data_IF_962290653099
#
_entry.id   IF_962290653099
#
_cell.length_a   1.000
_cell.length_b   1.000
_cell.length_c   1.000
_cell.angle_alpha   90.00
_cell.angle_beta   90.00
_cell.angle_gamma   90.00
#
_symmetry.space_group_name_H-M   'P 1'
#
loop_
_entity.id
_entity.type
_entity.pdbx_description
1 polymer ?
#
# COMPACT_ATOMS: atom_id res chain seq x y z
N UNK A 1 -13.42 -1.95 14.33
CA UNK A 1 -13.03 -1.79 12.94
C UNK A 1 -11.59 -2.54 13.13
N UNK A 2 -11.35 -2.59 12.09
CA UNK A 2 -9.94 -3.65 11.65
C UNK A 2 -8.79 -2.09 11.91
N UNK A 3 -7.80 -2.53 12.65
CA UNK A 3 -6.81 -1.30 12.49
C UNK A 3 -6.42 -1.31 11.61
N UNK A 4 -5.90 0.06 11.62
CA UNK A 4 -5.24 0.34 10.32
C UNK A 4 -3.17 0.10 10.23
N UNK A 5 -3.01 -1.06 8.86
CA UNK A 5 -1.77 -1.11 9.56
C UNK A 5 -0.80 -0.27 8.28
N UNK A 6 -1.10 1.34 8.37
CA UNK A 6 -1.03 2.70 8.47
C UNK A 6 -0.02 3.29 9.35
N UNK A 7 -0.77 2.75 10.55
CA UNK A 7 -0.21 3.93 12.11
C UNK A 7 0.48 4.07 12.33
N UNK A 8 1.62 3.41 11.08
CA UNK A 8 3.01 3.34 12.47
C UNK A 8 4.34 3.95 11.70
N UNK A 9 4.53 4.66 10.28
CA UNK A 9 5.35 5.53 10.07
C UNK A 9 4.81 6.82 9.19
N UNK A 10 5.69 8.09 9.47
CA UNK A 10 4.96 9.02 8.51
C UNK A 10 5.18 8.30 7.08
N UNK A 11 4.30 8.55 6.01
CA UNK A 11 4.35 8.56 4.69
C UNK A 11 5.29 8.37 4.24
N UNK A 12 6.57 7.69 3.43
CA UNK A 12 7.88 8.03 2.71
C UNK A 12 7.32 8.35 1.55
N UNK A 13 8.07 9.75 1.70
CA UNK A 13 7.94 10.71 0.35
C UNK A 13 9.04 10.99 0.19
N UNK A 14 9.59 10.01 -0.76
CA UNK A 14 11.10 10.43 -1.41
C UNK A 14 10.73 11.89 -2.22
N UNK A 15 11.17 12.60 -1.87
CA UNK A 15 11.86 14.05 -2.59
C UNK A 15 12.50 13.69 -3.56
N UNK A 16 12.79 14.28 -4.66
CA UNK A 16 12.62 16.29 -4.78
C UNK A 16 11.40 16.83 -5.32
N UNK A 17 10.90 17.79 -4.50
CA UNK A 17 10.07 18.75 -5.21
C UNK A 17 9.34 18.02 -6.23
N UNK A 18 7.97 18.58 -6.04
CA UNK A 18 6.55 18.25 -6.54
C UNK A 18 5.87 16.92 -6.91
N UNK A 19 6.44 15.34 -6.12
CA UNK A 19 5.82 14.56 -6.91
C UNK A 19 4.99 13.81 -5.13
N UNK A 20 3.83 14.39 -4.99
CA UNK A 20 3.24 13.47 -3.88
C UNK A 20 2.40 12.35 -4.69
N UNK A 21 3.14 11.59 -3.57
CA UNK A 21 2.97 10.10 -3.73
C UNK A 21 1.45 9.63 -2.83
N UNK A 22 0.43 9.63 -3.06
CA UNK A 22 -1.13 9.33 -2.52
C UNK A 22 -0.94 7.64 -2.15
N UNK A 23 -1.03 7.35 -1.56
CA UNK A 23 -1.63 5.82 -1.56
C UNK A 23 -3.13 5.89 -0.25
N UNK A 24 -3.58 5.66 -0.87
CA UNK A 24 -5.23 5.66 -0.69
C UNK A 24 -5.55 4.13 -0.80
N UNK A 25 -6.54 3.51 0.19
CA UNK A 25 -7.57 2.66 0.33
C UNK A 25 -6.79 1.19 0.83
N UNK A 26 -7.05 0.43 1.95
CA UNK A 26 -6.24 -0.71 2.12
C UNK A 26 -8.21 -1.46 2.37
N UNK A 27 -7.77 -2.80 1.84
CA UNK A 27 -9.39 -3.31 2.31
C UNK A 27 -8.46 -4.68 2.42
N UNK A 28 -8.95 -5.47 3.78
CA UNK A 28 -8.41 -6.40 4.23
C UNK A 28 -9.63 -7.07 4.04
N UNK A 29 -9.64 -7.62 3.12
CA UNK A 29 -10.85 -8.68 2.43
C UNK A 29 -11.17 -9.59 3.39
N UNK A 30 -12.63 -10.11 4.03
CA UNK A 30 -13.46 -10.67 4.81
C UNK A 30 -13.15 -11.73 3.90
N UNK A 31 -12.78 -13.65 4.14
CA UNK A 31 -12.97 -14.44 3.35
C UNK A 31 -14.44 -15.07 3.69
N UNK A 32 -14.37 -15.82 2.74
CA UNK A 32 -16.08 -16.19 3.04
C UNK A 32 -16.56 -17.01 3.90
N UNK A 33 -15.40 -17.62 4.93
CA UNK A 33 -15.51 -18.44 6.53
C UNK A 33 -15.52 -17.08 7.80
N UNK A 34 -14.93 -15.86 7.19
CA UNK A 34 -14.94 -14.85 8.26
C UNK A 34 -13.75 -14.79 8.53
N UNK A 35 -12.85 -15.89 7.87
CA UNK A 35 -10.84 -15.87 7.89
C UNK A 35 -10.79 -14.50 6.98
N UNK A 36 -10.27 -13.38 7.46
CA UNK A 36 -9.74 -12.27 7.17
C UNK A 36 -8.49 -12.50 6.83
N UNK A 37 -7.87 -12.61 5.16
CA UNK A 37 -6.87 -12.61 4.70
C UNK A 37 -6.43 -11.79 4.47
N UNK A 38 -4.93 -11.02 5.17
CA UNK A 38 -4.39 -10.29 5.21
C UNK A 38 -3.91 -9.56 4.07
N UNK A 39 -4.18 -9.52 2.95
CA UNK A 39 -4.06 -8.97 1.67
C UNK A 39 -3.84 -7.48 1.84
N UNK A 40 -2.47 -6.65 1.27
CA UNK A 40 -2.51 -5.52 1.94
C UNK A 40 -2.44 -5.12 0.23
N UNK A 41 -3.41 -4.23 -0.25
CA UNK A 41 -3.72 -3.72 -1.87
C UNK A 41 -3.30 -1.81 -1.32
N UNK A 42 -2.51 -1.66 -2.19
CA UNK A 42 -2.07 -0.48 -1.92
C UNK A 42 -2.00 0.57 -3.37
N UNK A 43 -2.27 1.43 -3.72
CA UNK A 43 -2.31 2.29 -4.84
C UNK A 43 -1.27 3.50 -4.76
N UNK A 44 -0.41 3.77 -5.55
CA UNK A 44 0.20 4.93 -5.99
C UNK A 44 0.40 5.71 -7.29
N UNK A 45 0.75 6.70 -7.45
CA UNK A 45 0.27 7.62 -8.53
C UNK A 45 2.10 8.17 -9.03
N UNK A 46 2.74 7.77 -9.70
CA UNK A 46 4.38 8.43 -10.51
C UNK A 46 3.48 9.31 -11.67
N UNK A 47 4.98 10.73 -11.40
CA UNK A 47 4.27 11.20 -12.57
C UNK A 47 5.65 11.36 -13.45
N UNK A 48 6.35 10.16 -13.33
CA UNK A 48 7.21 10.35 -14.50
C UNK A 48 6.69 9.43 -15.81
N UNK A 49 6.73 9.69 -16.74
CA UNK A 49 6.58 9.19 -18.31
C UNK A 49 7.76 7.90 -18.88
N UNK A 50 8.78 7.34 -17.29
CA UNK A 50 9.50 6.71 -17.99
C UNK A 50 9.64 4.95 -17.59
N UNK A 51 7.70 4.77 -17.11
CA UNK A 51 7.77 3.90 -16.45
C UNK A 51 7.81 2.64 -18.15
N UNK A 52 8.96 1.72 -18.27
CA UNK A 52 9.46 0.80 -18.64
C UNK A 52 8.72 -0.69 -18.40
N UNK A 53 8.56 -1.65 -19.31
CA UNK A 53 8.41 -3.48 -19.27
C UNK A 53 10.15 -3.52 -18.43
N UNK A 54 9.80 -4.66 -17.31
CA UNK A 54 10.90 -4.92 -16.82
C UNK A 54 11.67 -4.06 -16.06
N UNK A 55 11.13 -3.29 -15.83
CA UNK A 55 11.82 -1.85 -14.34
C UNK A 55 10.62 -1.61 -13.59
N UNK A 56 11.09 -1.57 -12.32
CA UNK A 56 10.65 -0.78 -11.14
C UNK A 56 10.50 0.54 -11.59
N UNK A 57 10.04 1.50 -10.95
CA UNK A 57 10.39 2.92 -10.66
C UNK A 57 10.60 3.04 -9.20
N UNK A 58 11.81 3.99 -9.36
CA UNK A 58 11.96 4.02 -7.27
C UNK A 58 10.71 4.58 -6.72
N UNK A 59 9.79 4.72 -7.00
CA UNK A 59 8.62 5.57 -6.32
C UNK A 59 7.50 4.10 -5.80
N UNK A 60 7.90 3.43 -6.77
CA UNK A 60 6.93 2.17 -6.72
C UNK A 60 8.22 1.37 -6.12
N UNK A 61 9.24 1.11 -5.66
CA UNK A 61 9.90 0.27 -4.94
C UNK A 61 9.72 0.44 -3.24
N UNK A 62 10.06 1.52 -3.35
CA UNK A 62 9.74 2.59 -2.09
C UNK A 62 8.12 2.56 -1.63
N UNK A 63 7.02 2.91 -2.16
CA UNK A 63 5.94 2.52 -2.07
C UNK A 63 5.29 0.83 -1.33
N UNK A 64 6.36 -0.13 -2.17
CA UNK A 64 5.63 -1.61 -1.77
C UNK A 64 6.76 -1.88 -0.37
N UNK A 65 7.97 -1.01 -0.21
CA UNK A 65 9.24 -1.74 0.78
C UNK A 65 8.29 -0.76 2.12
N UNK A 66 7.94 0.32 2.03
CA UNK A 66 7.34 1.32 2.83
C UNK A 66 5.75 0.49 3.26
N UNK A 67 4.97 -0.22 2.71
CA UNK A 67 3.94 -1.09 2.82
C UNK A 67 4.09 -2.01 3.59
N UNK A 68 5.46 -3.30 3.19
CA UNK A 68 5.39 -3.91 3.91
C UNK A 68 6.45 -3.60 5.11
N UNK A 69 7.45 -2.78 5.38
CA UNK A 69 7.42 -2.67 6.77
C UNK A 69 6.66 -2.08 7.61
N UNK A 70 5.83 -1.42 7.48
CA UNK A 70 4.60 -1.08 8.24
C UNK A 70 3.80 -2.24 8.58
N UNK A 71 3.57 -3.31 7.33
CA UNK A 71 2.53 -4.26 8.15
C UNK A 71 3.41 -5.26 9.19
N UNK A 72 4.53 -5.20 8.56
CA UNK A 72 5.65 -6.01 9.97
C UNK A 72 5.75 -5.21 10.82
N UNK A 73 5.81 -4.06 11.16
CA UNK A 73 5.83 -3.61 12.31
C UNK A 73 4.09 -2.74 12.88
N UNK A 74 3.27 -3.35 12.51
CA UNK A 74 1.89 -2.97 12.72
C UNK A 74 1.67 -3.33 14.46
N UNK A 75 0.85 -2.35 15.36
CA UNK A 75 1.16 -2.47 16.63
C UNK A 75 -0.38 -2.93 16.97
N UNK A 76 -0.68 -3.85 17.76
CA UNK A 76 -1.90 -3.89 18.19
C UNK A 76 -2.14 -2.94 19.67
N UNK A 77 -2.96 -1.63 18.79
CA UNK A 77 -3.26 -0.47 19.51
C UNK A 77 -5.49 -0.70 20.05
N UNK A 78 -5.93 -0.89 20.98
CA UNK A 78 -7.48 -1.64 20.81
C UNK A 78 -7.82 -0.08 21.38
N UNK A 79 -7.10 0.59 22.10
CA UNK A 79 -8.06 2.11 22.51
C UNK A 79 -7.86 3.02 20.79
N UNK A 80 -9.13 3.24 20.99
CA UNK A 80 -9.16 4.30 19.17
C UNK A 80 -8.94 5.48 19.74
N UNK A 81 -8.42 6.37 20.72
CA UNK A 81 -7.74 7.97 21.04
C UNK A 81 -6.31 7.90 20.61
N UNK A 82 -5.83 6.48 21.51
CA UNK A 82 -4.60 5.88 21.33
C UNK A 82 -4.13 5.58 20.01
N UNK A 83 -5.19 4.93 19.46
CA UNK A 83 -4.62 4.88 16.94
C UNK A 83 -4.84 5.81 16.83
N UNK A 84 -5.20 6.84 17.13
CA UNK A 84 -5.52 7.89 16.75
C UNK A 84 -4.48 9.07 16.04
N UNK A 85 -3.91 8.65 17.67
CA UNK A 85 -2.47 9.81 17.79
C UNK A 85 -1.45 9.12 17.42
N UNK A 86 -1.52 7.33 16.77
CA UNK A 86 -0.21 6.81 16.08
C UNK A 86 -0.58 7.49 14.52
N UNK A 87 -1.69 7.88 13.97
CA UNK A 87 -1.83 8.75 12.35
C UNK A 87 -0.98 9.91 12.40
N UNK A 88 0.36 9.74 11.59
CA UNK A 88 0.57 11.57 11.19
C UNK A 88 -0.03 12.36 10.51
N UNK A 89 -0.73 13.20 11.22
CA UNK A 89 -1.44 14.68 10.73
C UNK A 89 -0.42 15.91 10.00
N UNK A 90 -0.31 15.96 8.83
CA UNK A 90 0.03 17.29 7.91
C UNK A 90 -1.04 18.47 8.21
N UNK A 91 -0.44 19.45 8.93
CA UNK A 91 -1.19 20.25 8.85
C UNK A 91 -1.63 20.85 7.81
N UNK A 92 -2.68 21.63 7.62
CA UNK A 92 -3.10 22.00 6.21
C UNK A 92 -1.93 23.46 5.78
N UNK A 93 -0.63 24.32 6.30
CA UNK A 93 0.26 24.73 6.04
C UNK A 93 1.41 23.79 5.23
N UNK A 94 1.10 22.51 5.89
CA UNK A 94 2.29 21.81 5.23
C UNK A 94 3.45 21.42 6.44
N UNK A 95 3.14 22.16 7.75
CA UNK A 95 3.85 21.69 8.79
C UNK A 95 3.55 20.57 9.37
N UNK A 96 4.59 19.08 10.29
CA UNK A 96 4.78 17.97 10.48
C UNK A 96 3.70 18.40 12.00
N UNK A 97 3.13 17.84 12.18
CA UNK A 97 2.58 18.02 13.81
C UNK A 97 3.49 17.08 14.44
N UNK A 98 4.24 17.55 15.65
CA UNK A 98 4.99 16.59 16.09
C UNK A 98 4.03 15.54 16.69
N UNK A 99 4.22 14.33 16.59
CA UNK A 99 3.32 13.41 17.32
C UNK A 99 3.69 13.14 18.62
N UNK A 100 3.13 13.02 19.83
CA UNK A 100 3.12 13.28 21.25
C UNK A 100 4.14 12.01 21.17
N UNK A 101 4.88 12.00 22.23
CA UNK A 101 5.87 10.89 22.06
C UNK A 101 5.12 9.40 22.69
N UNK A 102 4.31 9.01 22.01
CA UNK A 102 3.78 7.72 22.26
C UNK A 102 4.84 6.65 21.95
N UNK A 103 5.18 6.34 23.30
CA UNK A 103 6.01 5.07 23.66
C UNK A 103 5.57 3.69 23.21
N UNK A 104 5.36 3.48 21.20
CA UNK A 104 5.22 2.68 20.80
C UNK A 104 5.42 1.32 21.14
N UNK A 105 7.01 1.12 21.77
CA UNK A 105 7.44 -0.04 22.09
C UNK A 105 6.26 -0.94 23.27
N UNK A 106 5.66 -0.36 23.78
CA UNK A 106 4.44 -0.30 24.94
C UNK A 106 3.59 -1.39 24.47
N UNK A 107 3.57 -1.68 23.24
CA UNK A 107 2.29 -2.46 22.61
C UNK A 107 3.04 -3.88 21.69
N UNK A 108 1.95 -4.83 21.69
CA UNK A 108 2.52 -5.91 20.81
C UNK A 108 2.15 -5.41 19.65
N UNK A 109 3.01 -6.59 18.69
CA UNK A 109 2.79 -6.45 17.23
C UNK A 109 1.29 -6.83 16.93
N UNK A 110 0.56 -6.60 16.12
CA UNK A 110 -0.81 -7.00 15.60
C UNK A 110 -0.71 -8.33 15.30
N UNK A 111 0.84 -8.82 14.66
CA UNK A 111 0.69 -9.95 13.58
C UNK A 111 1.86 -10.22 13.64
N UNK A 112 1.95 -10.95 15.27
CA UNK A 112 3.25 -11.39 15.45
C UNK A 112 3.65 -12.48 14.89
N UNK A 113 3.26 -14.04 14.54
CA UNK A 113 3.25 -15.10 14.15
C UNK A 113 3.34 -14.98 12.40
N UNK A 114 2.89 -13.91 11.66
CA UNK A 114 3.15 -13.46 10.33
C UNK A 114 4.31 -13.36 9.84
N UNK A 115 4.73 -14.49 9.24
CA UNK A 115 6.02 -14.87 8.45
C UNK A 115 6.15 -14.36 6.75
N UNK A 116 5.09 -14.17 6.55
CA UNK A 116 4.83 -14.37 4.95
C UNK A 116 3.16 -13.51 5.00
N UNK A 117 3.25 -12.34 4.16
CA UNK A 117 1.76 -11.57 3.98
C UNK A 117 2.38 -10.79 2.57
N UNK A 118 1.44 -10.98 1.57
CA UNK A 118 1.49 -10.03 0.14
C UNK A 118 1.12 -9.08 0.26
N UNK A 119 2.05 -8.69 -0.33
CA UNK A 119 1.08 -6.88 -0.93
C UNK A 119 1.36 -6.82 -2.25
N UNK A 120 0.07 -5.96 -2.65
CA UNK A 120 -0.41 -5.80 -4.15
C UNK A 120 -0.35 -4.06 -4.14
N UNK A 121 0.84 -3.64 -5.52
CA UNK A 121 0.27 -2.29 -5.41
C UNK A 121 -0.06 -1.81 -6.81
N UNK A 122 -1.01 -1.27 -7.29
CA UNK A 122 -1.35 -0.80 -7.75
C UNK A 122 -0.48 0.40 -8.53
N UNK A 123 0.42 0.73 -9.36
CA UNK A 123 0.83 1.94 -9.82
C UNK A 123 0.26 2.41 -11.10
N UNK A 124 0.01 3.60 -10.83
CA UNK A 124 -0.57 4.76 -11.78
C UNK A 124 0.65 5.42 -12.37
N UNK A 125 1.06 5.40 -13.85
CA UNK A 125 2.01 6.04 -13.76
C UNK A 125 1.36 7.27 -15.28
N UNK A 126 1.00 8.36 -14.77
CA UNK A 126 0.18 9.15 -15.68
C UNK A 126 -1.08 8.55 -15.89
N UNK A 127 -1.91 9.41 -16.30
CA UNK A 127 -2.98 8.87 -16.40
C UNK A 127 -3.67 8.03 -17.68
N UNK A 128 -1.97 7.71 -18.21
CA UNK A 128 -2.18 6.87 -19.13
C UNK A 128 -1.51 5.48 -19.00
N UNK A 129 -0.87 5.58 -18.01
CA UNK A 129 -0.17 3.85 -17.77
C UNK A 129 -0.67 3.18 -16.31
N UNK A 130 -0.61 1.84 -16.51
CA UNK A 130 -0.96 1.60 -14.75
C UNK A 130 -0.29 -0.09 -15.10
N UNK A 131 0.65 -0.60 -13.72
CA UNK A 131 0.87 -2.09 -13.82
C UNK A 131 0.27 -2.32 -11.98
N UNK A 132 0.52 -3.59 -12.05
CA UNK A 132 0.09 -4.52 -10.61
C UNK A 132 1.70 -4.66 -10.69
N UNK A 133 2.15 -4.51 -9.20
CA UNK A 133 3.25 -5.18 -8.49
C UNK A 133 2.97 -6.34 -7.33
N UNK A 134 3.71 -6.85 -6.88
CA UNK A 134 3.24 -7.81 -5.71
C UNK A 134 4.26 -7.97 -5.27
N UNK A 135 4.67 -7.95 -4.12
CA UNK A 135 5.81 -8.15 -3.02
C UNK A 135 5.33 -9.12 -1.80
N UNK A 136 6.39 -10.25 -2.08
CA UNK A 136 6.32 -10.75 -0.48
C UNK A 136 7.37 -11.22 0.25
N UNK A 137 7.29 -11.42 1.51
CA UNK A 137 8.70 -12.31 1.97
C UNK A 137 8.57 -13.34 2.06
N UNK A 138 9.88 -14.06 1.57
CA UNK A 138 10.07 -15.67 1.95
C UNK A 138 11.56 -15.50 2.48
N UNK A 139 11.68 -15.52 3.69
CA UNK A 139 12.61 -15.64 4.88
C UNK A 139 12.78 -14.25 4.71
N UNK A 140 14.32 -14.29 4.64
CA UNK A 140 15.02 -12.82 4.79
C UNK A 140 14.86 -12.45 3.46
N UNK A 141 14.31 -12.67 2.00
CA UNK A 141 14.28 -12.61 1.18
C UNK A 141 13.02 -11.18 0.21
N UNK A 142 12.41 -10.64 -0.21
CA UNK A 142 11.78 -10.00 -0.65
C UNK A 142 11.74 -10.23 -2.26
N UNK A 143 10.40 -10.89 -2.97
CA UNK A 143 10.24 -11.46 -4.27
C UNK A 143 9.29 -10.17 -4.32
N UNK A 144 9.66 -9.77 -5.29
CA UNK A 144 8.82 -8.63 -6.13
C UNK A 144 8.55 -9.14 -7.36
N UNK A 145 7.35 -9.12 -7.93
CA UNK A 145 6.67 -9.78 -8.91
C UNK A 145 6.11 -8.22 -9.96
N UNK A 146 5.90 -8.45 -11.31
CA UNK A 146 5.18 -7.37 -12.22
C UNK A 146 4.77 -7.80 -13.23
N UNK A 147 3.43 -7.20 -13.08
CA UNK A 147 2.68 -7.27 -14.93
C UNK A 147 3.20 -6.43 -15.61
N UNK A 148 2.87 -6.99 -16.79
CA UNK A 148 3.15 -6.10 -18.12
C UNK A 148 2.62 -4.48 -18.12
N UNK A 149 2.93 -3.32 -18.42
CA UNK A 149 2.60 -2.48 -18.58
C UNK A 149 1.02 -2.15 -18.82
N UNK A 150 -0.29 -1.99 -18.19
CA UNK A 150 -1.27 -1.27 -19.30
C UNK A 150 -1.72 -0.46 -19.86
N UNK A 151 -1.97 0.19 -20.84
CA UNK A 151 -2.38 1.57 -21.30
C UNK A 151 -3.85 1.90 -21.11
N UNK A 152 -4.23 3.24 -20.02
CA UNK A 152 -5.49 3.46 -20.42
C UNK A 152 -5.37 4.91 -21.36
N UNK A 153 -4.69 4.96 -22.51
CA UNK A 153 -5.20 6.13 -23.42
C UNK A 153 -6.04 6.19 -24.15
N UNK A 154 -6.97 4.92 -24.12
CA UNK A 154 -8.19 4.70 -24.73
C UNK A 154 -9.25 3.71 -23.98
N UNK A 155 -10.52 3.84 -24.07
CA UNK A 155 -11.82 3.17 -23.36
C UNK A 155 -11.25 1.62 -24.12
N UNK A 156 -10.84 1.48 -24.78
CA UNK A 156 -11.08 0.48 -26.31
C UNK A 156 -10.09 -0.68 -25.29
N UNK A 157 -8.80 0.05 -25.36
CA UNK A 157 -7.56 -0.88 -24.31
C UNK A 157 -7.54 -0.83 -22.98
N UNK A 158 -8.48 -0.13 -22.31
CA UNK A 158 -8.23 0.10 -21.06
C UNK A 158 -8.49 -0.93 -20.25
N UNK A 159 -8.07 -1.43 -18.86
CA UNK A 159 -8.36 -2.91 -18.49
C UNK A 159 -8.80 -2.35 -17.28
N UNK A 160 -9.74 -1.49 -17.31
CA UNK A 160 -10.30 -0.92 -16.12
C UNK A 160 -11.54 -2.10 -15.10
N UNK A 161 -11.94 -2.76 -15.45
CA UNK A 161 -12.21 -3.52 -14.73
C UNK A 161 -11.14 -4.92 -14.14
N UNK A 162 -10.09 -4.99 -14.88
CA UNK A 162 -9.38 -5.52 -14.08
C UNK A 162 -8.99 -4.86 -12.76
N UNK A 163 -8.26 -3.35 -13.13
CA UNK A 163 -8.11 -2.39 -11.71
C UNK A 163 -9.41 -2.45 -10.94
N UNK A 164 -10.44 -2.34 -10.94
CA UNK A 164 -11.65 -2.02 -10.51
C UNK A 164 -11.75 -3.18 -9.52
N UNK A 165 -11.53 -4.49 -9.87
CA UNK A 165 -11.42 -6.17 -9.17
C UNK A 165 -10.49 -6.31 -8.43
N UNK A 166 -9.24 -5.27 -8.87
CA UNK A 166 -8.23 -5.27 -7.60
C UNK A 166 -8.34 -4.35 -6.51
N UNK A 167 -9.41 -3.31 -7.03
CA UNK A 167 -9.33 -2.44 -6.38
C UNK A 167 -10.43 -2.68 -5.32
N UNK A 168 -11.45 -3.02 -5.44
CA UNK A 168 -12.65 -3.77 -5.19
C UNK A 168 -12.94 -5.23 -4.16
N UNK A 169 -11.46 -5.61 -4.37
CA UNK A 169 -10.88 -7.16 -3.89
C UNK A 169 -12.35 -8.21 -4.32
N UNK A 170 -12.78 -8.18 -5.52
CA UNK A 170 -13.65 -8.92 -6.34
C UNK A 170 -12.76 -10.08 -7.24
N UNK A 171 -13.32 -11.33 -7.06
CA UNK A 171 -12.63 -12.38 -8.03
C UNK A 171 -12.66 -11.96 -9.26
N UNK A 172 -12.11 -12.96 -9.91
CA UNK A 172 -12.20 -12.96 -11.24
C UNK A 172 -13.62 -13.99 -11.46
N UNK A 173 -15.20 -13.38 -11.67
CA UNK A 173 -15.82 -14.79 -12.47
C UNK A 173 -15.44 -15.30 -13.45
N UNK A 174 -14.73 -16.49 -13.61
CA UNK A 174 -14.73 -17.21 -15.03
C UNK A 174 -16.09 -17.68 -15.43
N UNK A 175 -16.32 -17.39 -16.67
CA UNK A 175 -17.14 -17.81 -17.30
C UNK A 175 -16.73 -19.32 -17.76
#
# INVERSE_FOLDING_TARGET
SLPSPFAFDPPYRPYPHGYSWHYSERLEVEGENGVINPHVIANTYQFCDHAQENRILYGELAALLDCMKRRANQRKVEDPEEQEKLFWRTLDDGTRMELPEIDVTKYEYQFPAEKHFPVLLLSYVRPKHARILYACMGGPQITIRQSKLYSFETRAIAPVNLFARYLLSTALMTD
#
